data_IF_673799851905
#
_entry.id   IF_673799851905
#
_cell.length_a   1.000
_cell.length_b   1.000
_cell.length_c   1.000
_cell.angle_alpha   90.00
_cell.angle_beta   90.00
_cell.angle_gamma   90.00
#
_symmetry.space_group_name_H-M   'P 1'
#
loop_
_entity.id
_entity.type
_entity.pdbx_description
1 polymer ?
#
# COMPACT_ATOMS: atom_id res chain seq x y z
N UNK A 1 18.18 6.62 -15.55
CA UNK A 1 16.81 5.96 -15.71
C UNK A 1 16.19 5.11 -15.50
N UNK A 2 17.09 3.96 -16.62
CA UNK A 2 16.39 2.66 -16.83
C UNK A 2 17.40 1.47 -15.35
N UNK A 3 18.30 1.55 -14.63
CA UNK A 3 18.75 1.42 -13.71
C UNK A 3 17.56 1.07 -12.83
N UNK A 4 17.34 2.23 -12.29
CA UNK A 4 16.02 2.00 -11.02
C UNK A 4 14.98 1.39 -11.42
N UNK A 5 14.60 1.25 -12.70
CA UNK A 5 13.37 0.42 -13.17
C UNK A 5 13.77 -1.11 -13.07
N UNK A 6 14.42 -1.35 -13.52
CA UNK A 6 14.73 -2.96 -13.77
C UNK A 6 15.26 -3.47 -12.44
N UNK A 7 15.85 -2.51 -11.83
CA UNK A 7 16.17 -3.11 -10.14
C UNK A 7 15.10 -2.89 -9.23
N UNK A 8 14.04 -2.12 -9.05
CA UNK A 8 12.42 -2.18 -8.76
C UNK A 8 12.19 -3.31 -9.27
N UNK A 9 11.91 -3.72 -10.86
CA UNK A 9 11.07 -4.70 -11.79
C UNK A 9 11.62 -6.10 -10.47
N UNK A 10 12.79 -6.14 -10.93
CA UNK A 10 13.88 -7.93 -10.55
C UNK A 10 13.48 -7.47 -8.78
N UNK A 11 13.24 -6.80 -8.12
CA UNK A 11 13.26 -6.68 -6.33
C UNK A 11 11.53 -7.24 -6.09
N UNK A 12 10.41 -7.03 -7.14
CA UNK A 12 9.48 -6.93 -7.03
C UNK A 12 9.07 -8.56 -7.60
N UNK A 13 9.92 -8.58 -8.55
CA UNK A 13 9.89 -10.17 -9.36
C UNK A 13 10.30 -11.59 -8.25
N UNK A 14 11.20 -11.41 -7.78
CA UNK A 14 12.14 -12.05 -6.95
C UNK A 14 10.81 -12.18 -6.20
N UNK A 15 10.24 -11.20 -5.43
CA UNK A 15 9.03 -11.56 -3.96
C UNK A 15 8.25 -11.94 -4.88
N UNK A 16 7.63 -11.78 -5.98
CA UNK A 16 6.49 -12.67 -6.83
C UNK A 16 7.01 -13.53 -6.70
N UNK A 17 7.73 -14.07 -7.20
CA UNK A 17 7.99 -15.82 -7.25
C UNK A 17 8.20 -16.76 -6.47
N UNK A 18 8.99 -16.18 -5.60
CA UNK A 18 8.31 -16.60 -4.09
C UNK A 18 7.04 -16.99 -3.27
N UNK A 19 6.25 -15.89 -3.51
CA UNK A 19 4.88 -15.41 -3.08
C UNK A 19 3.55 -16.19 -3.36
N UNK A 20 3.83 -15.80 -4.57
CA UNK A 20 2.35 -16.35 -5.62
C UNK A 20 2.11 -17.49 -5.19
N UNK A 21 3.46 -19.37 -5.33
CA UNK A 21 2.95 -20.12 -5.33
C UNK A 21 2.24 -20.24 -3.82
N UNK A 22 2.87 -19.70 -2.86
CA UNK A 22 2.37 -20.11 -1.18
C UNK A 22 0.88 -19.34 -1.37
N UNK A 23 0.78 -18.40 -2.03
CA UNK A 23 -1.00 -17.61 -1.90
C UNK A 23 -1.81 -18.18 -2.26
N UNK A 24 -1.44 -18.92 -3.49
CA UNK A 24 -2.06 -19.69 -4.53
C UNK A 24 -2.79 -21.07 -4.13
N UNK A 25 -1.62 -21.23 -3.37
CA UNK A 25 -2.19 -22.68 -2.74
C UNK A 25 -3.28 -22.10 -1.17
N UNK A 26 -3.11 -21.48 -0.60
CA UNK A 26 -3.70 -20.87 0.36
C UNK A 26 -5.04 -19.78 0.50
N UNK A 27 -5.13 -20.35 -0.76
CA UNK A 27 -6.48 -19.19 -1.27
C UNK A 27 -7.53 -20.69 -1.12
N UNK A 28 -8.67 -20.02 -0.60
CA UNK A 28 -9.98 -21.23 -0.29
C UNK A 28 -10.53 -21.15 -2.03
N UNK A 29 -10.59 -22.39 -2.14
CA UNK A 29 -11.40 -22.75 -3.41
C UNK A 29 -12.57 -22.23 -3.29
N UNK A 30 -13.26 -21.39 -4.21
CA UNK A 30 -14.92 -21.76 -4.47
C UNK A 30 -14.88 -23.06 -4.81
N UNK A 31 -16.29 -23.86 -4.64
CA UNK A 31 -16.79 -24.83 -4.88
C UNK A 31 -17.25 -24.52 -6.84
N UNK A 32 -17.13 -23.16 -7.48
CA UNK A 32 -17.85 -22.58 -8.27
C UNK A 32 -16.06 -22.85 -9.41
N UNK A 33 -16.99 -23.13 -10.79
CA UNK A 33 -15.85 -23.25 -11.92
C UNK A 33 -15.35 -22.28 -12.22
N UNK A 34 -14.37 -21.77 -11.68
CA UNK A 34 -13.77 -20.23 -12.00
C UNK A 34 -13.40 -20.41 -13.15
N UNK A 35 -13.03 -19.28 -14.53
CA UNK A 35 -12.28 -19.21 -15.28
C UNK A 35 -11.27 -18.87 -15.08
N UNK A 36 -9.79 -19.32 -14.82
CA UNK A 36 -8.64 -19.05 -14.95
C UNK A 36 -8.08 -18.58 -16.00
N UNK A 37 -8.28 -17.39 -16.85
CA UNK A 37 -7.59 -16.79 -18.03
C UNK A 37 -5.85 -16.02 -17.76
N UNK A 38 -4.95 -16.11 -18.36
CA UNK A 38 -4.18 -15.54 -18.67
C UNK A 38 -4.21 -14.03 -18.74
N UNK A 39 -3.63 -13.03 -17.44
CA UNK A 39 -3.67 -11.68 -18.27
C UNK A 39 -2.76 -11.22 -19.29
N UNK A 40 -2.71 -10.11 -19.77
CA UNK A 40 -1.84 -9.16 -20.29
C UNK A 40 -0.58 -8.73 -19.80
N UNK A 41 -0.91 -8.63 -18.25
CA UNK A 41 0.37 -8.69 -17.03
C UNK A 41 0.53 -9.33 -16.09
N UNK A 42 1.44 -9.76 -15.70
CA UNK A 42 1.59 -10.70 -14.57
C UNK A 42 1.80 -9.67 -13.26
N UNK A 43 1.59 -10.28 -11.94
CA UNK A 43 1.58 -9.80 -10.58
C UNK A 43 2.69 -8.24 -10.67
N UNK A 44 3.92 -8.82 -10.69
CA UNK A 44 5.11 -8.22 -10.50
C UNK A 44 5.08 -6.98 -11.64
N UNK A 45 4.67 -7.06 -12.75
CA UNK A 45 4.92 -6.09 -13.64
C UNK A 45 3.76 -4.95 -13.22
N UNK A 46 2.36 -5.20 -12.85
CA UNK A 46 0.99 -4.60 -12.58
C UNK A 46 1.77 -3.35 -10.97
N UNK A 47 2.41 -4.49 -10.05
CA UNK A 47 2.67 -3.88 -9.09
C UNK A 47 4.01 -3.00 -9.22
N UNK A 48 4.74 -3.42 -10.08
CA UNK A 48 5.90 -2.10 -10.68
C UNK A 48 5.48 -1.05 -11.21
N UNK A 49 4.40 -1.02 -11.92
CA UNK A 49 4.13 0.17 -12.68
C UNK A 49 3.04 1.02 -11.52
N UNK A 50 2.10 0.32 -10.69
CA UNK A 50 2.02 1.29 -9.43
C UNK A 50 3.42 2.08 -8.13
N UNK A 51 4.12 1.28 -8.38
CA UNK A 51 5.12 1.75 -7.09
C UNK A 51 5.84 3.03 -8.40
N UNK A 52 6.01 2.70 -9.15
CA UNK A 52 6.54 3.90 -10.41
C UNK A 52 5.78 4.95 -10.27
N UNK A 53 4.41 5.08 -10.17
CA UNK A 53 3.74 5.96 -10.28
C UNK A 53 3.82 6.95 -9.05
N UNK A 54 4.25 6.26 -7.48
CA UNK A 54 4.56 7.25 -6.80
C UNK A 54 6.03 7.72 -6.68
N UNK A 55 6.95 6.67 -7.19
CA UNK A 55 8.00 7.36 -7.41
C UNK A 55 8.29 8.55 -7.98
N UNK A 56 7.59 8.51 -9.22
CA UNK A 56 7.24 9.46 -10.38
C UNK A 56 6.51 10.70 -9.77
N UNK A 57 5.95 10.89 -8.97
CA UNK A 57 5.27 12.12 -8.07
C UNK A 57 4.58 12.48 -9.17
N UNK A 58 3.59 12.00 -9.84
CA UNK A 58 2.32 12.15 -10.90
C UNK A 58 1.47 12.36 -10.29
N UNK A 59 0.16 13.53 -9.97
CA UNK A 59 -0.61 13.47 -9.81
C UNK A 59 -2.07 12.85 -9.90
N UNK A 60 -1.89 12.28 -10.83
CA UNK A 60 -3.09 11.80 -11.88
C UNK A 60 -2.62 10.48 -11.93
N UNK A 61 -3.07 9.18 -11.57
CA UNK A 61 -2.71 7.96 -12.30
C UNK A 61 -3.14 7.80 -14.12
N UNK A 62 -3.95 8.35 -14.26
CA UNK A 62 -4.07 8.28 -15.72
C UNK A 62 -3.37 8.75 -16.68
N UNK A 63 -2.90 10.02 -16.35
CA UNK A 63 -1.92 10.61 -17.12
C UNK A 63 -0.86 10.37 -16.83
N UNK A 64 -0.10 9.69 -15.58
CA UNK A 64 0.96 8.65 -15.55
C UNK A 64 0.90 8.04 -16.40
N UNK A 65 -0.73 6.91 -16.45
CA UNK A 65 -0.35 5.52 -17.50
C UNK A 65 -0.28 5.85 -18.58
N UNK A 66 -1.23 6.75 -19.20
CA UNK A 66 -1.54 7.26 -20.63
C UNK A 66 -0.02 7.56 -21.19
N UNK A 67 0.38 8.77 -20.60
CA UNK A 67 1.14 10.04 -21.45
C UNK A 67 2.97 9.07 -21.08
N UNK A 68 3.27 8.35 -19.90
CA UNK A 68 4.44 7.94 -19.17
C UNK A 68 4.39 6.69 -19.33
N UNK A 69 3.65 6.00 -18.66
CA UNK A 69 3.84 4.38 -19.54
C UNK A 69 3.68 3.83 -20.55
N UNK A 70 2.61 4.14 -20.92
CA UNK A 70 1.99 3.50 -22.97
C UNK A 70 2.98 4.50 -23.85
N UNK A 71 3.75 5.59 -22.99
CA UNK A 71 4.43 5.86 -24.40
C UNK A 71 6.16 5.69 -24.28
N UNK A 72 6.57 5.29 -23.07
CA UNK A 72 8.04 5.49 -22.31
C UNK A 72 8.34 4.31 -21.72
N UNK A 73 7.33 3.47 -21.61
CA UNK A 73 7.53 1.78 -21.08
C UNK A 73 7.39 0.90 -21.63
N UNK A 74 6.77 1.14 -23.10
CA UNK A 74 5.98 0.10 -24.07
C UNK A 74 7.07 -0.79 -24.77
N UNK A 75 8.58 -0.89 -24.34
CA UNK A 75 9.74 -1.98 -24.57
C UNK A 75 9.79 -2.61 -23.11
N UNK A 76 9.58 -2.14 -22.23
CA UNK A 76 9.60 -2.77 -21.23
C UNK A 76 8.23 -3.57 -20.81
N UNK A 77 7.09 -3.10 -21.33
CA UNK A 77 5.82 -4.31 -21.33
C UNK A 77 5.36 -3.89 -21.83
N UNK A 78 5.21 -4.86 -23.33
CA UNK A 78 5.17 -4.83 -24.68
C UNK A 78 3.53 -5.02 -25.03
N UNK A 79 2.62 -5.72 -23.43
CA UNK A 79 2.01 -5.93 -23.59
C UNK A 79 0.35 -5.42 -22.86
N UNK A 80 0.55 -4.01 -22.71
CA UNK A 80 0.15 -3.38 -22.21
C UNK A 80 -1.51 -2.93 -22.40
N UNK A 81 -2.36 -3.07 -21.57
CA UNK A 81 -3.71 -3.04 -21.25
C UNK A 81 -4.02 -1.39 -21.28
N UNK A 82 -5.67 -1.41 -22.38
CA UNK A 82 -6.20 0.11 -21.82
C UNK A 82 -6.47 0.51 -20.90
N UNK A 83 -6.13 2.20 -20.28
CA UNK A 83 -6.04 2.32 -18.56
C UNK A 83 -7.30 1.71 -18.38
N UNK A 84 -8.54 2.04 -18.95
CA UNK A 84 -9.72 1.10 -17.74
C UNK A 84 -9.50 -0.17 -17.46
N UNK A 85 -8.56 -0.82 -18.46
CA UNK A 85 -8.12 -2.40 -18.55
C UNK A 85 -7.58 -2.60 -16.96
N UNK A 86 -6.50 -1.81 -17.15
CA UNK A 86 -5.58 -1.59 -16.44
C UNK A 86 -6.36 -1.20 -14.37
N UNK A 87 -7.16 -0.09 -14.67
CA UNK A 87 -7.50 0.28 -13.55
C UNK A 87 -8.63 -1.19 -12.97
N UNK A 88 -8.84 -2.29 -13.59
CA UNK A 88 -9.74 -3.00 -13.09
C UNK A 88 -9.14 -4.41 -12.81
N UNK A 89 -7.46 -4.22 -13.32
CA UNK A 89 -6.31 -5.22 -12.19
C UNK A 89 -5.76 -4.50 -11.13
N UNK A 90 -5.95 -3.67 -10.76
CA UNK A 90 -5.57 -2.87 -9.38
C UNK A 90 -5.85 -3.62 -8.38
N UNK A 91 -7.29 -3.54 -8.12
CA UNK A 91 -7.47 -4.85 -6.67
C UNK A 91 -7.15 -6.25 -6.43
N UNK A 92 -6.68 -6.45 -7.87
CA UNK A 92 -6.23 -8.28 -7.72
C UNK A 92 -4.85 -8.23 -6.88
N UNK A 93 -3.87 -6.65 -6.84
CA UNK A 93 -2.61 -6.88 -6.26
C UNK A 93 -2.37 -6.41 -4.94
N UNK A 94 -3.22 -5.77 -4.66
CA UNK A 94 -3.79 -5.40 -3.01
C UNK A 94 -3.22 -6.10 -1.80
N UNK A 95 -3.24 -7.48 -2.13
CA UNK A 95 -2.95 -8.09 -1.16
C UNK A 95 -1.49 -8.49 -1.48
N UNK A 96 -0.43 -8.62 -3.09
CA UNK A 96 0.44 -8.93 -2.60
C UNK A 96 1.41 -7.42 -2.76
N UNK A 97 0.61 -6.46 -2.47
CA UNK A 97 1.31 -5.30 -2.81
C UNK A 97 1.37 -4.74 -1.00
N UNK A 98 0.72 -5.55 -0.26
CA UNK A 98 0.67 -5.34 1.29
C UNK A 98 1.52 -6.37 2.20
N UNK A 99 1.99 -7.48 1.16
CA UNK A 99 2.25 -8.48 1.54
C UNK A 99 4.04 -8.35 1.08
N UNK A 100 3.87 -7.31 0.10
CA UNK A 100 5.57 -6.82 -0.21
C UNK A 100 6.22 -6.05 0.67
N UNK A 101 4.60 -5.04 1.12
CA UNK A 101 5.34 -3.64 2.12
C UNK A 101 6.18 -4.57 3.02
N UNK A 102 5.31 -5.76 3.81
CA UNK A 102 5.98 -6.53 4.85
C UNK A 102 7.29 -7.19 4.78
N UNK A 103 6.96 -7.41 3.50
CA UNK A 103 8.85 -8.14 3.07
C UNK A 103 9.67 -6.62 3.38
N UNK A 104 9.63 -5.84 2.84
CA UNK A 104 10.62 -4.36 2.33
C UNK A 104 10.43 -3.82 4.33
N UNK A 105 9.81 -4.50 5.03
CA UNK A 105 10.41 -4.02 6.42
C UNK A 105 11.65 -4.28 7.08
N UNK A 106 12.34 -3.24 7.62
CA UNK A 106 13.39 -3.32 8.18
C UNK A 106 13.66 -4.46 9.69
N UNK A 107 14.73 -4.02 10.25
CA UNK A 107 15.24 -4.67 11.11
C UNK A 107 14.52 -4.30 12.77
N UNK A 108 14.22 -4.74 13.27
CA UNK A 108 13.74 -4.27 14.68
C UNK A 108 15.84 -4.26 15.79
N UNK A 109 15.95 -3.33 15.94
CA UNK A 109 17.39 -2.81 16.22
C UNK A 109 17.41 -2.78 18.08
N UNK A 110 16.15 -2.78 18.50
CA UNK A 110 15.51 -2.43 20.22
C UNK A 110 15.26 -1.14 20.28
N UNK A 111 15.20 -0.13 19.20
CA UNK A 111 15.05 1.44 19.71
C UNK A 111 13.96 1.83 18.40
N UNK A 112 13.00 1.98 18.40
CA UNK A 112 11.55 2.21 17.58
C UNK A 112 11.14 3.39 18.61
N UNK A 113 10.55 4.36 16.79
CA UNK A 113 9.67 5.51 16.88
C UNK A 113 8.37 5.33 16.21
N UNK A 114 7.37 5.72 17.14
CA UNK A 114 5.61 5.40 16.96
C UNK A 114 5.27 6.80 16.65
N UNK A 115 4.55 7.39 15.63
CA UNK A 115 3.99 8.43 14.93
C UNK A 115 2.51 8.15 14.59
N UNK A 116 1.93 9.05 14.69
CA UNK A 116 0.50 8.56 14.21
C UNK A 116 0.07 10.14 12.67
N UNK A 117 -0.53 9.66 11.62
CA UNK A 117 -0.53 11.00 10.48
C UNK A 117 -1.94 10.67 10.66
N UNK A 118 -3.10 11.72 9.72
CA UNK A 118 -4.08 11.68 9.16
C UNK A 118 -4.25 11.27 7.51
N UNK A 119 -4.54 10.45 7.41
CA UNK A 119 -5.26 9.79 5.86
C UNK A 119 -6.75 10.39 5.90
N UNK A 120 -6.86 11.54 5.23
CA UNK A 120 -8.50 12.21 4.56
C UNK A 120 -8.83 11.36 3.27
N UNK A 121 -10.01 10.67 3.88
CA UNK A 121 -11.26 9.93 2.87
C UNK A 121 -11.27 11.12 2.05
N UNK A 122 -12.12 12.03 2.80
CA UNK A 122 -12.40 13.22 2.04
C UNK A 122 -13.01 14.60 2.43
N UNK A 123 -13.25 15.55 2.16
CA UNK A 123 -13.04 16.70 2.85
C UNK A 123 -14.77 17.02 3.66
N UNK A 124 -14.33 17.33 4.78
CA UNK A 124 -15.16 17.79 6.23
C UNK A 124 -17.10 17.50 5.37
N UNK A 125 -16.81 19.05 4.40
CA UNK A 125 -18.28 19.72 3.81
C UNK A 125 -18.41 18.36 2.85
N UNK A 126 -18.38 17.00 2.69
CA UNK A 126 -18.62 15.92 1.80
C UNK A 126 -18.90 14.62 2.56
N UNK A 127 -18.68 14.95 4.24
CA UNK A 127 -19.10 13.46 4.74
C UNK A 127 -20.08 12.74 4.78
N UNK A 128 -21.43 13.65 4.66
CA UNK A 128 -22.57 13.03 4.49
C UNK A 128 -22.98 12.37 2.86
N UNK A 129 -22.20 13.00 2.20
CA UNK A 129 -22.07 12.12 0.84
C UNK A 129 -21.28 11.05 -0.05
N UNK A 130 -20.24 10.72 1.39
CA UNK A 130 -19.04 9.95 1.21
C UNK A 130 -19.72 8.69 0.91
N UNK A 131 -19.26 7.64 0.12
CA UNK A 131 -19.42 6.35 -0.13
C UNK A 131 -18.85 4.90 0.21
N UNK A 132 -17.45 5.53 -0.13
CA UNK A 132 -16.60 4.79 -0.89
C UNK A 132 -16.02 4.09 0.45
N UNK A 133 -15.74 4.63 1.90
CA UNK A 133 -15.22 4.03 3.11
C UNK A 133 -16.30 4.11 4.21
N UNK A 134 -17.82 3.99 3.66
CA UNK A 134 -18.49 4.46 4.58
C UNK A 134 -18.19 3.24 5.59
N UNK A 135 -18.79 3.37 7.16
CA UNK A 135 -18.67 2.73 7.75
C UNK A 135 -17.36 2.09 8.40
N UNK A 136 -16.14 2.31 7.75
CA UNK A 136 -14.66 2.25 7.94
C UNK A 136 -14.03 3.17 8.55
N UNK A 137 -14.49 4.73 7.53
CA UNK A 137 -13.98 6.04 7.92
C UNK A 137 -15.00 6.56 8.76
N UNK A 138 -13.91 7.26 10.04
CA UNK A 138 -14.63 8.09 11.15
C UNK A 138 -14.13 9.71 11.16
N UNK A 139 -14.85 10.24 11.69
CA UNK A 139 -14.58 11.65 12.11
C UNK A 139 -13.50 11.87 12.78
N UNK A 140 -12.23 12.39 12.67
CA UNK A 140 -10.84 12.32 13.36
C UNK A 140 -10.40 13.90 13.97
N UNK A 141 -9.29 14.45 15.14
CA UNK A 141 -9.06 15.43 14.92
C UNK A 141 -7.86 15.43 15.80
N UNK A 142 -6.67 15.85 14.70
CA UNK A 142 -5.57 16.57 14.56
C UNK A 142 -5.31 17.80 15.76
N UNK A 143 -4.04 18.12 16.08
CA UNK A 143 -3.99 19.46 16.63
C UNK A 143 -3.95 20.74 15.70
N UNK A 144 -4.14 20.55 14.11
CA UNK A 144 -4.52 21.94 13.47
C UNK A 144 -5.85 21.83 13.18
N UNK A 145 -6.84 20.63 12.59
CA UNK A 145 -8.35 20.56 12.88
C UNK A 145 -8.74 19.35 12.04
N UNK A 146 -10.28 18.90 12.47
CA UNK A 146 -11.06 17.92 12.20
C UNK A 146 -10.79 17.81 11.16
N UNK A 147 -10.95 15.93 10.87
CA UNK A 147 -10.59 15.22 9.32
C UNK A 147 -11.38 14.15 9.52
N UNK A 148 -12.21 14.00 8.50
CA UNK A 148 -12.52 12.28 7.83
C UNK A 148 -11.86 11.64 6.96
N UNK A 149 -11.72 10.23 8.14
CA UNK A 149 -10.84 9.66 7.12
C UNK A 149 -10.04 8.19 8.29
N UNK A 150 -8.93 8.15 7.97
CA UNK A 150 -8.32 7.00 9.04
C UNK A 150 -6.87 7.85 9.72
N UNK A 151 -6.22 7.05 10.82
CA UNK A 151 -5.15 7.12 10.96
C UNK A 151 -4.25 6.14 10.45
N UNK A 152 -3.03 6.94 9.58
CA UNK A 152 -2.28 5.48 9.60
C UNK A 152 -0.67 5.80 10.82
N UNK A 153 -1.12 4.49 11.56
CA UNK A 153 0.16 4.23 12.44
C UNK A 153 1.79 4.07 12.23
N UNK A 154 2.64 4.38 12.48
CA UNK A 154 4.02 3.95 11.89
C UNK A 154 5.03 4.14 12.73
N UNK A 155 5.48 2.66 12.86
CA UNK A 155 7.01 2.28 13.54
C UNK A 155 8.20 2.14 12.65
N UNK A 156 9.28 2.69 12.77
CA UNK A 156 10.60 3.17 12.41
C UNK A 156 12.11 2.69 13.08
N UNK A 157 12.76 2.46 13.14
CA UNK A 157 13.57 1.61 13.59
C UNK A 157 14.76 3.12 13.76
N UNK A 158 15.74 2.80 14.75
CA UNK A 158 16.84 4.39 14.15
C UNK A 158 17.58 4.18 13.21
N UNK A 159 17.24 3.44 12.45
CA UNK A 159 18.23 3.45 10.75
C UNK A 159 16.50 4.48 9.63
N UNK A 160 15.61 4.60 10.06
CA UNK A 160 14.57 5.11 9.23
C UNK A 160 13.71 4.21 8.59
N UNK A 161 13.95 2.80 8.52
CA UNK A 161 13.34 1.64 8.04
C UNK A 161 12.07 1.37 8.65
N UNK A 162 11.10 1.11 7.96
CA UNK A 162 9.95 0.74 8.98
C UNK A 162 9.65 -0.75 9.07
N UNK A 163 9.11 -0.65 10.33
CA UNK A 163 8.92 -1.85 11.00
C UNK A 163 7.71 -2.73 11.00
N UNK A 164 6.76 -1.52 11.34
CA UNK A 164 5.21 -2.11 11.48
C UNK A 164 4.13 -0.77 11.25
N UNK A 165 3.52 -1.16 10.70
CA UNK A 165 2.04 -0.27 9.85
C UNK A 165 0.81 -0.47 10.25
N UNK A 166 -0.08 0.10 10.88
CA UNK A 166 -1.94 0.31 11.42
C UNK A 166 -2.61 1.44 10.65
N UNK A 167 -3.46 0.69 10.02
CA UNK A 167 -4.53 1.77 9.68
C UNK A 167 -5.68 1.62 10.63
N UNK A 168 -6.07 2.79 11.19
CA UNK A 168 -7.35 2.65 12.54
C UNK A 168 -8.20 4.33 11.84
N UNK A 169 -9.26 3.73 12.07
CA UNK A 169 -10.57 4.69 11.85
C UNK A 169 -10.12 6.56 12.68
N UNK A 170 -10.41 7.07 11.88
CA UNK A 170 -9.78 8.67 12.23
C UNK A 170 -10.03 9.09 13.87
N UNK A 171 -11.66 8.48 14.51
CA UNK A 171 -11.71 8.86 16.04
C UNK A 171 -10.74 7.77 16.81
N UNK A 172 -10.03 7.08 16.31
CA UNK A 172 -9.50 6.14 17.36
C UNK A 172 -8.20 6.91 18.13
N UNK A 173 -8.13 6.36 19.50
CA UNK A 173 -7.16 7.02 20.16
C UNK A 173 -5.56 5.97 19.95
N UNK A 174 -4.84 6.77 19.84
CA UNK A 174 -3.20 6.24 19.07
C UNK A 174 -3.05 5.21 20.25
N UNK A 175 -3.12 5.14 21.33
CA UNK A 175 -2.72 3.74 22.34
C UNK A 175 -3.22 3.10 21.64
N UNK A 176 -4.58 3.06 21.21
CA UNK A 176 -5.13 1.53 20.86
C UNK A 176 -4.41 1.01 20.51
N UNK A 177 -4.25 0.99 19.45
CA UNK A 177 -2.80 0.30 17.83
C UNK A 177 -2.27 -0.27 18.63
N UNK A 178 -1.52 0.25 19.38
CA UNK A 178 0.46 -0.14 20.03
C UNK A 178 0.48 -1.16 20.33
N UNK A 179 -0.48 -2.26 21.02
CA UNK A 179 -0.16 -3.16 21.59
C UNK A 179 0.05 -3.75 20.38
N UNK A 180 -0.10 -3.81 19.22
CA UNK A 180 -0.73 -4.65 17.81
C UNK A 180 0.74 -4.25 16.96
N UNK A 181 0.91 -2.99 16.81
CA UNK A 181 1.92 -2.20 16.54
C UNK A 181 3.35 -3.03 17.31
N UNK A 182 3.49 -3.13 17.91
CA UNK A 182 4.75 -3.78 19.07
C UNK A 182 4.54 -5.03 19.18
N UNK A 183 3.86 -6.15 18.95
CA UNK A 183 3.36 -7.30 19.52
C UNK A 183 4.87 -8.06 18.72
N UNK A 184 5.35 -7.95 17.53
CA UNK A 184 7.16 -8.51 17.06
C UNK A 184 8.08 -7.73 17.32
N UNK A 185 7.91 -6.71 17.70
CA UNK A 185 8.77 -5.43 17.93
C UNK A 185 9.68 -5.81 19.73
N UNK A 186 11.09 -5.82 19.74
CA UNK A 186 11.38 -5.97 21.37
C UNK A 186 12.30 -4.32 21.50
N UNK A 187 12.43 -4.26 22.78
CA UNK A 187 13.39 -2.93 23.04
C UNK A 187 12.45 -1.52 23.44
N UNK A 188 12.80 -0.55 23.16
CA UNK A 188 12.59 0.75 23.71
C UNK A 188 11.52 1.33 22.63
N UNK A 189 10.50 2.37 22.88
CA UNK A 189 9.43 2.98 21.92
C UNK A 189 9.39 4.10 22.05
N UNK A 190 9.38 5.12 21.61
CA UNK A 190 9.58 6.64 21.37
C UNK A 190 8.07 7.23 20.88
N UNK A 191 7.27 7.35 21.20
CA UNK A 191 6.49 8.56 20.60
C UNK A 191 6.23 9.85 20.72
N UNK A 192 5.36 10.62 20.79
CA UNK A 192 5.01 11.43 21.05
C UNK A 192 4.52 11.78 22.20
N UNK A 193 3.25 13.13 22.09
CA UNK A 193 2.43 12.78 23.79
C UNK A 193 0.83 12.66 23.14
N UNK A 194 0.78 12.13 22.20
CA UNK A 194 -0.10 11.71 21.60
C UNK A 194 -0.24 9.90 21.89
N UNK A 195 0.52 9.67 22.19
CA UNK A 195 1.11 7.58 22.36
C UNK A 195 1.64 7.45 23.96
#
# INVERSE_FOLDING_TARGET
MNNSLVDLFCHIDDFCNDFEPQWHQRMLGSNLKQRLRRRCLCVSEIMTILVIFHQNHYRNFKHFYQDYVCQHLCQEFPTLPSYSRFVEFIPSVTLPLCAYLKHCFGQCTGIGFIDSTCLHACHNRRINQHKVFKDLAARGKTSVDWFYGFKLHLVVNDRGELLNIKITAGNVDDRKPVVDLLKELFGKVFGDRGY
#
